data_IF_515924383157
#
_entry.id   IF_515924383157
#
_cell.length_a   1.000
_cell.length_b   1.000
_cell.length_c   1.000
_cell.angle_alpha   90.00
_cell.angle_beta   90.00
_cell.angle_gamma   90.00
#
_symmetry.space_group_name_H-M   'P 1'
#
loop_
_entity.id
_entity.type
_entity.pdbx_description
1 polymer ?
#
# COMPACT_ATOMS: atom_id res chain seq x y z
N UNK A 1 10.48 25.58 3.23
CA UNK A 1 9.51 24.55 3.05
C UNK A 1 10.15 23.60 2.19
N UNK A 2 10.40 22.48 2.32
CA UNK A 2 10.78 21.48 1.16
C UNK A 2 9.97 20.92 0.39
N UNK A 3 9.94 21.55 -0.95
CA UNK A 3 9.14 20.87 -1.85
C UNK A 3 9.04 19.79 -2.10
N UNK A 4 7.36 19.72 -1.54
CA UNK A 4 7.16 18.03 -2.21
C UNK A 4 7.60 17.10 -3.43
N UNK A 5 7.87 16.55 -3.88
CA UNK A 5 7.88 15.79 -5.26
C UNK A 5 7.16 16.39 -6.63
N UNK A 6 7.90 16.50 -7.61
CA UNK A 6 7.37 17.22 -8.74
C UNK A 6 6.76 16.16 -9.31
N UNK A 7 5.80 15.98 -9.14
CA UNK A 7 4.78 14.99 -9.55
C UNK A 7 4.55 14.97 -11.60
N UNK A 8 5.02 15.59 -11.86
CA UNK A 8 5.22 16.00 -13.57
C UNK A 8 6.15 15.08 -14.24
N UNK A 9 7.13 14.81 -13.36
CA UNK A 9 8.35 13.88 -13.23
C UNK A 9 8.42 12.38 -13.38
N UNK A 10 6.82 12.21 -12.68
CA UNK A 10 6.75 10.88 -12.19
C UNK A 10 6.13 9.83 -13.85
N UNK A 11 6.75 8.43 -14.30
CA UNK A 11 6.23 7.76 -15.12
C UNK A 11 5.15 7.99 -15.51
N UNK A 12 4.91 7.27 -16.14
CA UNK A 12 3.27 7.37 -16.75
C UNK A 12 2.42 6.02 -15.80
N UNK A 13 1.67 5.96 -15.13
CA UNK A 13 1.06 5.22 -14.27
C UNK A 13 0.25 4.41 -14.82
N UNK A 14 -0.21 3.12 -13.81
CA UNK A 14 -1.30 2.29 -14.57
C UNK A 14 -1.61 1.51 -13.36
N UNK A 15 -3.07 1.30 -14.10
CA UNK A 15 -4.08 0.68 -13.00
C UNK A 15 -3.36 -0.39 -12.79
N UNK A 16 -2.97 -1.11 -11.13
CA UNK A 16 -2.48 -2.16 -10.37
C UNK A 16 -0.98 -1.60 -10.10
N UNK A 17 -0.65 -0.35 -10.47
CA UNK A 17 0.67 0.28 -10.00
C UNK A 17 0.60 0.37 -8.51
N UNK A 18 1.69 -0.21 -7.75
CA UNK A 18 1.87 0.03 -6.38
C UNK A 18 2.57 1.37 -5.87
N UNK A 19 2.32 2.05 -4.78
CA UNK A 19 2.81 3.42 -4.57
C UNK A 19 3.21 2.79 -3.12
N UNK A 20 5.00 3.40 -2.78
CA UNK A 20 5.24 2.71 -1.41
C UNK A 20 5.20 4.62 -0.57
N UNK A 21 5.03 4.46 0.57
CA UNK A 21 5.57 6.08 0.87
C UNK A 21 6.14 5.22 2.51
N UNK A 22 7.41 6.43 2.93
CA UNK A 22 7.46 6.17 4.17
C UNK A 22 7.17 7.32 4.83
N UNK A 23 5.86 7.12 5.79
CA UNK A 23 5.19 8.17 6.75
C UNK A 23 5.69 8.50 7.58
N UNK A 24 4.34 9.20 8.74
CA UNK A 24 4.66 9.96 9.98
C UNK A 24 3.27 9.47 10.75
N UNK A 25 2.65 8.32 10.24
CA UNK A 25 1.24 8.16 10.57
C UNK A 25 1.19 7.31 11.75
N UNK A 26 0.53 6.72 12.55
CA UNK A 26 0.28 5.88 13.40
C UNK A 26 1.16 4.73 12.95
N UNK A 27 0.74 4.11 12.05
CA UNK A 27 0.46 3.07 11.62
C UNK A 27 2.23 2.93 11.04
N UNK A 28 2.83 4.19 10.48
CA UNK A 28 4.08 4.37 10.03
C UNK A 28 4.99 3.92 11.14
N UNK A 29 4.85 4.73 12.03
CA UNK A 29 5.43 4.66 13.71
C UNK A 29 5.42 2.83 13.95
N UNK A 30 4.37 2.54 14.02
CA UNK A 30 4.24 1.06 14.69
C UNK A 30 5.30 0.24 13.52
N UNK A 31 4.67 0.14 12.27
CA UNK A 31 6.01 -0.61 11.36
C UNK A 31 6.81 -0.37 11.52
N UNK A 32 7.22 1.18 11.46
CA UNK A 32 8.84 1.42 11.79
C UNK A 32 9.33 0.42 13.30
N UNK A 33 8.59 0.89 14.48
CA UNK A 33 9.31 0.18 15.31
C UNK A 33 9.68 -1.47 15.19
N UNK A 34 8.48 -2.13 14.20
CA UNK A 34 8.50 -3.66 13.86
C UNK A 34 9.53 -3.97 12.99
N UNK A 35 10.49 -2.79 12.40
CA UNK A 35 11.15 -3.17 11.46
C UNK A 35 10.93 -3.14 10.27
N UNK A 36 10.07 -2.49 9.86
CA UNK A 36 8.86 -2.56 8.49
C UNK A 36 10.11 -1.96 7.61
N UNK A 37 11.29 -1.18 7.62
CA UNK A 37 12.29 -1.22 6.11
C UNK A 37 12.03 0.08 5.73
N UNK A 38 12.42 0.44 4.53
CA UNK A 38 12.28 1.58 3.84
C UNK A 38 11.07 2.30 3.45
N UNK A 39 9.84 1.61 3.40
CA UNK A 39 9.02 2.25 3.37
C UNK A 39 7.53 1.87 4.56
N UNK A 40 6.62 2.19 4.69
CA UNK A 40 5.70 2.16 5.71
C UNK A 40 4.08 1.92 5.74
N UNK A 41 4.16 2.28 4.07
CA UNK A 41 2.84 1.93 3.87
C UNK A 41 2.53 1.44 2.21
N UNK A 42 1.73 0.85 1.74
CA UNK A 42 1.39 0.43 0.39
C UNK A 42 -0.19 1.24 -0.18
N UNK A 43 -0.09 1.64 -1.43
CA UNK A 43 -1.52 1.79 -1.82
C UNK A 43 -1.46 1.10 -3.28
N UNK A 44 -2.86 1.17 -3.83
CA UNK A 44 -3.04 0.47 -5.56
C UNK A 44 -3.16 1.37 -5.90
N UNK A 45 -2.60 2.11 -7.54
CA UNK A 45 -3.30 2.58 -8.34
C UNK A 45 -4.96 1.82 -8.79
N UNK A 46 -5.87 2.74 -8.66
CA UNK A 46 -7.20 2.34 -9.39
C UNK A 46 -7.57 2.89 -10.62
N UNK A 47 -7.41 4.06 -10.56
CA UNK A 47 -7.76 4.75 -12.05
C UNK A 47 -6.73 5.63 -12.47
N UNK A 48 -6.14 6.27 -14.02
CA UNK A 48 -5.50 7.06 -14.50
C UNK A 48 -6.07 8.42 -14.84
N UNK A 49 -7.44 8.08 -15.09
CA UNK A 49 -8.71 9.28 -16.08
C UNK A 49 -9.31 9.63 -15.11
N UNK A 50 -10.10 11.18 -15.13
CA UNK A 50 -9.28 11.90 -15.38
C UNK A 50 -8.00 12.43 -14.70
N UNK A 51 -7.73 11.70 -13.02
CA UNK A 51 -6.49 11.80 -12.44
C UNK A 51 -5.77 10.47 -11.77
N UNK A 52 -5.01 10.46 -11.30
CA UNK A 52 -4.56 9.33 -10.74
C UNK A 52 -5.66 9.19 -9.64
N UNK A 53 -6.03 8.31 -9.11
CA UNK A 53 -7.03 7.85 -7.75
C UNK A 53 -5.49 6.77 -6.95
N UNK A 54 -5.59 6.63 -5.94
CA UNK A 54 -5.06 5.06 -5.07
C UNK A 54 -5.93 4.71 -4.33
N UNK A 55 -6.33 3.52 -3.59
CA UNK A 55 -6.61 3.37 -2.58
C UNK A 55 -5.76 2.46 -1.74
N UNK A 56 -6.17 2.64 -0.42
CA UNK A 56 -5.20 1.99 0.74
C UNK A 56 -6.29 2.06 1.72
N UNK A 57 -5.99 1.57 2.82
CA UNK A 57 -6.71 0.94 3.86
C UNK A 57 -5.72 1.84 5.32
N UNK A 58 -6.15 2.79 6.16
CA UNK A 58 -5.30 3.91 6.77
C UNK A 58 -6.16 4.06 7.90
N UNK A 59 -5.31 4.81 9.22
CA UNK A 59 -6.33 5.07 10.15
C UNK A 59 -6.23 6.42 10.48
N UNK A 60 -6.22 7.11 9.88
CA UNK A 60 -5.60 8.60 9.85
C UNK A 60 -4.99 9.36 9.08
N UNK A 61 -5.06 9.20 7.65
CA UNK A 61 -4.96 10.18 6.88
C UNK A 61 -6.08 10.80 6.23
N UNK A 62 -7.29 10.48 6.36
CA UNK A 62 -8.42 11.99 6.48
C UNK A 62 -9.25 12.08 7.80
N UNK A 63 -8.66 13.12 7.91
CA UNK A 63 -9.44 13.42 9.63
C UNK A 63 -11.02 13.39 9.80
N UNK A 64 -11.86 12.93 8.57
CA UNK A 64 -12.98 13.04 8.27
C UNK A 64 -13.48 11.47 7.97
N UNK A 65 -12.91 10.38 7.90
CA UNK A 65 -12.79 9.22 7.41
C UNK A 65 -11.32 8.37 7.86
N UNK A 66 -11.72 8.20 9.21
CA UNK A 66 -10.52 7.67 9.97
C UNK A 66 -10.54 6.06 10.06
N UNK A 67 -9.48 4.75 9.86
CA UNK A 67 -9.81 4.09 9.78
C UNK A 67 -10.60 3.17 9.48
N UNK A 68 -10.23 3.56 8.11
CA UNK A 68 -10.91 2.87 7.04
C UNK A 68 -10.23 2.69 5.70
N UNK A 69 -10.66 2.28 4.73
CA UNK A 69 -10.40 1.67 3.22
C UNK A 69 -10.80 3.28 2.81
N UNK A 70 -9.85 4.01 2.06
CA UNK A 70 -9.92 5.36 1.51
C UNK A 70 -9.41 5.31 -0.05
N UNK A 71 -10.02 5.81 -0.76
CA UNK A 71 -9.60 6.65 -2.31
C UNK A 71 -9.10 8.25 -1.80
N UNK A 72 -7.68 8.08 -2.64
CA UNK A 72 -7.23 9.16 -2.34
C UNK A 72 -6.29 9.78 -3.93
N UNK A 73 -6.37 10.65 -3.63
CA UNK A 73 -5.65 11.09 -5.07
C UNK A 73 -4.35 10.50 -5.17
N UNK A 74 -3.30 11.58 -6.27
CA UNK A 74 -1.59 11.06 -6.31
C UNK A 74 -1.17 12.19 -4.90
N UNK A 75 -1.36 13.19 -5.08
CA UNK A 75 -1.14 14.38 -4.90
C UNK A 75 -1.58 13.76 -2.83
N UNK A 76 -2.66 13.91 -2.62
CA UNK A 76 -3.19 13.68 -1.26
C UNK A 76 -2.40 13.24 -0.61
N UNK A 77 -2.57 11.47 -1.58
CA UNK A 77 -1.47 10.19 -1.04
C UNK A 77 -0.01 10.31 -0.76
N UNK A 78 0.75 11.02 -1.57
CA UNK A 78 2.38 11.38 -1.76
C UNK A 78 2.89 13.04 -1.25
N UNK A 79 1.30 13.61 -0.27
CA UNK A 79 1.50 14.76 0.17
C UNK A 79 3.04 14.63 1.40
N UNK A 80 3.57 16.36 1.33
CA UNK A 80 5.01 16.04 2.38
C UNK A 80 4.46 15.61 3.89
N UNK A 81 3.50 16.08 4.47
CA UNK A 81 3.14 15.68 5.88
C UNK A 81 2.81 14.11 5.80
N UNK A 82 2.60 13.90 4.54
CA UNK A 82 2.34 11.98 5.01
C UNK A 82 3.67 11.18 4.18
N UNK A 83 3.91 11.34 3.23
CA UNK A 83 5.25 10.79 2.32
C UNK A 83 6.65 11.58 2.51
N UNK A 84 7.54 11.29 3.34
CA UNK A 84 9.13 11.36 3.24
C UNK A 84 9.77 11.31 2.18
N UNK A 85 9.73 9.96 1.75
CA UNK A 85 9.85 9.04 0.67
C UNK A 85 8.87 8.20 0.15
N UNK A 86 9.07 8.40 -1.08
CA UNK A 86 7.84 7.20 -1.82
C UNK A 86 8.60 6.82 -2.98
N UNK A 87 7.90 5.70 -3.58
CA UNK A 87 8.11 4.38 -4.48
C UNK A 87 7.15 3.59 -5.42
N UNK A 88 6.98 4.07 -6.95
CA UNK A 88 6.48 3.26 -7.47
C UNK A 88 6.77 2.28 -8.14
N UNK A 89 5.68 0.72 -8.07
CA UNK A 89 6.42 -0.20 -8.43
C UNK A 89 5.08 -0.73 -9.32
N UNK A 90 5.68 -1.58 -10.51
CA UNK A 90 4.66 -2.04 -11.36
C UNK A 90 4.93 -3.83 -10.92
N UNK A 91 3.65 -4.44 -10.95
CA UNK A 91 3.56 -5.81 -10.93
C UNK A 91 3.74 -6.50 -12.01
N UNK A 92 5.13 -7.07 -12.84
CA UNK A 92 4.89 -7.11 -14.51
C UNK A 92 4.42 -8.80 -14.10
N UNK A 93 4.42 -9.40 -13.03
CA UNK A 93 3.49 -10.87 -12.87
C UNK A 93 2.46 -10.78 -13.58
N UNK A 94 1.40 -9.79 -13.02
CA UNK A 94 0.24 -9.74 -12.99
C UNK A 94 -0.28 -8.99 -15.08
N UNK A 95 -0.93 -10.04 -15.51
CA UNK A 95 -1.29 -9.44 -16.89
C UNK A 95 -2.28 -8.11 -16.82
N UNK A 96 -2.63 -7.32 -18.02
CA UNK A 96 -3.71 -6.09 -17.12
C UNK A 96 -4.73 -6.28 -17.04
N UNK A 97 -5.54 -7.44 -17.56
CA UNK A 97 -7.11 -8.20 -16.87
C UNK A 97 -6.88 -8.01 -15.50
N UNK A 98 -5.48 -8.95 -15.01
CA UNK A 98 -5.69 -9.17 -13.76
C UNK A 98 -5.24 -8.21 -12.96
N UNK A 99 -4.53 -6.87 -13.47
CA UNK A 99 -4.71 -5.85 -12.36
C UNK A 99 -5.83 -5.15 -12.05
N UNK A 100 -6.34 -5.08 -13.45
CA UNK A 100 -7.80 -4.11 -13.76
C UNK A 100 -8.81 -4.80 -12.45
N UNK A 101 -8.98 -6.23 -12.38
CA UNK A 101 -9.29 -6.96 -11.45
C UNK A 101 -9.27 -7.08 -9.83
N UNK A 102 -7.81 -6.70 -9.63
CA UNK A 102 -7.10 -6.93 -8.33
C UNK A 102 -7.71 -5.48 -7.90
N UNK A 103 -7.58 -4.14 -8.67
CA UNK A 103 -8.04 -2.87 -8.52
C UNK A 103 -9.11 -2.74 -8.49
N UNK A 104 -10.06 -3.40 -8.81
CA UNK A 104 -11.94 -3.54 -8.68
C UNK A 104 -12.19 -3.94 -7.48
N UNK A 105 -11.30 -5.03 -6.86
CA UNK A 105 -11.65 -5.67 -5.54
C UNK A 105 -11.34 -4.49 -4.46
N UNK A 106 -9.93 -3.88 -4.65
CA UNK A 106 -9.62 -2.95 -3.65
C UNK A 106 -10.59 -1.84 -3.89
N UNK A 107 -10.98 -1.53 -5.08
CA UNK A 107 -12.61 -0.44 -4.98
C UNK A 107 -13.23 -0.88 -3.86
N UNK A 108 -13.66 -1.94 -4.52
CA UNK A 108 -14.96 -2.45 -3.82
C UNK A 108 -15.34 -3.00 -1.67
N UNK A 109 -13.44 -2.83 -1.82
CA UNK A 109 -13.28 -2.65 -0.56
C UNK A 109 -13.68 -1.55 0.39
N UNK A 110 -13.42 0.30 -0.26
CA UNK A 110 -13.43 1.45 0.11
C UNK A 110 -14.65 1.37 1.23
N UNK A 111 -13.93 2.21 2.63
CA UNK A 111 -15.17 2.24 3.29
C UNK A 111 -15.11 0.96 4.58
N UNK A 112 -14.60 0.24 4.11
CA UNK A 112 -14.26 -1.10 4.81
C UNK A 112 -13.63 -0.65 6.37
N UNK A 113 -13.90 -1.00 7.63
CA UNK A 113 -12.72 -0.59 8.49
C UNK A 113 -11.21 -1.46 8.38
N UNK A 114 -10.57 -0.31 8.78
CA UNK A 114 -9.11 -0.61 8.85
C UNK A 114 -9.10 -1.74 10.35
N UNK A 115 -8.51 -3.04 10.04
CA UNK A 115 -8.03 -3.77 11.10
C UNK A 115 -6.60 -4.27 11.28
N UNK A 116 -6.13 -3.57 12.21
CA UNK A 116 -3.98 -4.23 11.96
C UNK A 116 -4.29 -4.99 13.63
N UNK A 117 -3.90 -6.65 12.81
CA UNK A 117 -4.07 -7.64 13.39
C UNK A 117 -3.02 -8.85 13.04
N UNK A 118 -2.60 -9.70 13.67
CA UNK A 118 -1.27 -10.70 12.80
C UNK A 118 -2.42 -11.85 12.22
N UNK A 119 -1.74 -12.26 11.14
CA UNK A 119 -2.26 -13.22 10.47
C UNK A 119 -3.40 -14.49 10.94
N UNK A 120 -3.12 -14.92 12.06
CA UNK A 120 -4.46 -16.05 12.13
C UNK A 120 -5.55 -15.16 12.83
N UNK A 121 -5.71 -13.91 12.91
CA UNK A 121 -6.78 -13.71 13.58
C UNK A 121 -7.54 -12.03 12.00
N UNK A 122 -8.73 -11.90 12.30
CA UNK A 122 -9.37 -11.03 11.13
C UNK A 122 -8.85 -9.79 10.83
N UNK A 123 -8.14 -9.53 9.99
CA UNK A 123 -7.10 -8.26 9.37
C UNK A 123 -7.35 -7.96 7.93
N UNK A 124 -7.15 -6.40 8.26
CA UNK A 124 -7.29 -5.75 6.79
C UNK A 124 -6.48 -4.07 7.10
N UNK A 125 -5.31 -4.25 7.14
CA UNK A 125 -4.36 -2.98 6.86
C UNK A 125 -3.35 -3.21 5.63
N UNK A 126 -2.83 -2.35 5.07
CA UNK A 126 -2.80 -1.30 3.31
C UNK A 126 -2.00 -2.84 2.95
N UNK A 127 -1.26 -3.66 3.38
CA UNK A 127 -0.53 -4.74 2.90
C UNK A 127 -1.87 -6.14 2.73
N UNK A 128 -2.49 -5.97 3.52
CA UNK A 128 -3.29 -7.49 3.30
C UNK A 128 -4.44 -7.37 2.70
N UNK A 129 -4.97 -5.66 2.38
CA UNK A 129 -5.88 -5.56 1.68
C UNK A 129 -5.23 -5.61 0.23
N UNK A 130 -4.29 -5.02 -0.25
CA UNK A 130 -3.51 -5.39 -1.39
C UNK A 130 -3.13 -6.95 -1.74
N UNK A 131 -2.62 -7.51 -0.74
CA UNK A 131 -2.59 -9.02 -0.96
C UNK A 131 -3.58 -10.30 -0.95
N UNK A 132 -4.87 -9.41 -0.29
CA UNK A 132 -6.12 -10.40 -0.69
C UNK A 132 -6.55 -10.07 -2.46
N UNK A 133 -6.70 -8.99 -2.72
CA UNK A 133 -7.07 -8.61 -3.66
C UNK A 133 -6.55 -8.99 -4.96
N UNK A 134 -4.66 -8.99 -4.97
CA UNK A 134 -3.83 -9.65 -5.61
C UNK A 134 -4.15 -11.45 -6.21
N UNK A 135 -4.44 -11.96 -4.74
CA UNK A 135 -4.27 -13.34 -4.47
C UNK A 135 -5.68 -13.61 -5.03
N UNK A 136 -6.33 -12.76 -5.21
CA UNK A 136 -7.90 -13.37 -5.65
C UNK A 136 -7.65 -13.39 -7.30
N UNK A 137 -6.79 -12.88 -8.00
CA UNK A 137 -6.41 -12.79 -9.79
C UNK A 137 -4.99 -13.42 -9.74
N UNK A 138 -4.08 -14.17 -8.64
CA UNK A 138 -3.07 -14.82 -8.84
C UNK A 138 -2.83 -15.67 -7.96
N UNK A 139 -3.31 -16.83 -8.05
CA UNK A 139 -3.35 -17.99 -6.20
C UNK A 139 -2.42 -18.18 -5.85
N UNK A 140 -0.84 -18.01 -7.14
CA UNK A 140 0.71 -18.24 -6.36
C UNK A 140 1.62 -16.92 -5.96
N UNK A 141 0.29 -15.62 -5.67
CA UNK A 141 1.03 -14.63 -5.08
C UNK A 141 1.25 -14.66 -3.58
N UNK A 142 1.93 -15.28 -2.97
CA UNK A 142 2.52 -15.51 -1.73
C UNK A 142 3.98 -14.69 -1.44
N UNK A 143 3.46 -13.55 -0.73
CA UNK A 143 4.61 -12.60 0.35
C UNK A 143 4.67 -13.05 0.95
N UNK A 144 5.90 -12.78 1.47
CA UNK A 144 6.64 -12.96 2.50
C UNK A 144 6.36 -12.22 4.14
N UNK A 145 5.59 -13.30 4.89
CA UNK A 145 4.88 -12.62 6.20
C UNK A 145 6.46 -12.87 7.26
N UNK A 146 6.29 -11.82 8.28
CA UNK A 146 7.39 -11.75 8.77
C UNK A 146 6.79 -12.24 10.23
N UNK A 147 7.48 -12.86 10.81
CA UNK A 147 7.19 -13.18 12.64
C UNK A 147 7.43 -12.55 13.34
N UNK A 148 6.72 -12.00 14.26
CA UNK A 148 7.44 -10.86 15.39
C UNK A 148 7.18 -12.27 16.69
N UNK A 149 7.90 -11.89 17.35
CA UNK A 149 7.95 -12.57 18.60
C UNK A 149 8.59 -11.93 19.76
N UNK A 150 8.20 -11.07 20.21
CA UNK A 150 8.89 -10.16 21.00
C UNK A 150 7.40 -9.87 22.37
N UNK A 151 7.80 -9.33 23.47
CA UNK A 151 6.78 -9.52 24.54
C UNK A 151 5.40 -8.62 24.13
N UNK A 152 5.56 -7.70 23.73
CA UNK A 152 4.09 -6.74 23.39
C UNK A 152 3.26 -7.60 21.60
N UNK A 153 3.78 -7.99 21.19
CA UNK A 153 3.01 -8.60 19.88
C UNK A 153 4.06 -9.96 19.51
N UNK A 154 2.90 -11.18 19.40
CA UNK A 154 3.43 -12.45 18.60
C UNK A 154 2.64 -12.91 17.66
N UNK A 155 3.00 -12.82 16.62
CA UNK A 155 2.21 -13.85 15.50
C UNK A 155 2.50 -12.95 14.34
N UNK A 156 2.30 -13.54 12.98
CA UNK A 156 2.55 -12.73 11.91
C UNK A 156 2.02 -11.56 10.92
N UNK A 157 2.90 -10.68 10.64
CA UNK A 157 2.68 -9.55 9.64
C UNK A 157 3.02 -9.57 8.53
N UNK A 158 2.30 -8.40 7.40
CA UNK A 158 2.85 -8.53 6.24
C UNK A 158 3.00 -7.23 6.11
N UNK A 159 4.14 -6.76 5.82
CA UNK A 159 4.91 -5.17 5.62
C UNK A 159 5.47 -4.91 4.60
N UNK A 160 5.45 -3.67 3.91
CA UNK A 160 5.23 -3.26 2.96
C UNK A 160 6.74 -3.67 1.74
N UNK A 161 7.72 -4.10 2.91
CA UNK A 161 9.09 -4.70 2.50
C UNK A 161 8.75 -6.29 1.38
N UNK A 162 7.50 -6.88 1.97
CA UNK A 162 7.73 -7.93 1.07
C UNK A 162 6.78 -7.91 -0.26
N UNK A 163 6.22 -7.02 -0.79
CA UNK A 163 5.74 -6.50 -1.85
C UNK A 163 7.43 -5.78 -2.50
N UNK A 164 7.77 -4.87 -1.70
CA UNK A 164 9.16 -4.55 -2.47
C UNK A 164 9.86 -5.68 -2.75
N UNK A 165 10.53 -6.86 -2.43
CA UNK A 165 11.16 -7.56 -2.60
C UNK A 165 10.26 -8.64 -3.13
N UNK A 166 9.51 -8.51 -3.74
CA UNK A 166 8.44 -9.61 -4.32
C UNK A 166 9.03 -9.73 -5.65
N UNK A 167 9.12 -11.08 -6.55
CA UNK A 167 9.60 -11.05 -7.43
C UNK A 167 8.71 -10.52 -8.78
N UNK A 168 9.25 -10.40 -10.16
CA UNK A 168 8.44 -10.04 -11.24
C UNK A 168 7.56 -8.05 -10.78
N UNK A 169 8.14 -7.56 -10.29
CA UNK A 169 8.11 -6.35 -9.92
C UNK A 169 9.14 -5.63 -10.84
N UNK A 170 8.73 -4.65 -11.49
CA UNK A 170 9.25 -3.32 -12.03
C UNK A 170 9.42 -1.91 -11.29
N UNK A 171 10.08 -1.28 -10.92
CA UNK A 171 10.44 -0.13 -10.52
C UNK A 171 10.29 0.93 -11.06
N UNK A 172 9.13 1.70 -10.75
CA UNK A 172 9.08 2.90 -11.72
C UNK A 172 9.42 4.01 -11.53
N UNK A 173 9.93 3.84 -10.20
CA UNK A 173 10.59 5.41 -10.03
C UNK A 173 10.70 5.31 -8.18
N UNK A 174 11.97 6.01 -7.66
CA UNK A 174 12.21 5.70 -6.23
C UNK A 174 12.40 7.07 -6.22
N UNK A 175 12.06 7.99 -4.75
CA UNK A 175 12.67 8.75 -4.43
C UNK A 175 13.10 8.51 -2.82
#
# INVERSE_FOLDING_TARGET
MPSGPDLSQLPALQTGDWLFRLGHSADSRLVQQMGGGDYSHIGMVVATEPRVLVVHATTDDDPQRLNQVLISTLEDFLQPALARHFAIARPEFLNPHQKQAAAQVVVDAVGAPFVLEVRSQPHRYCTTLLAEAIKSQDPDFEPVWTRLDNPFYRGDLLFPRAFADYPGIAWLYRF
#
